data_IF_201220394004
#
_entry.id   IF_201220394004
#
_cell.length_a   1.000
_cell.length_b   1.000
_cell.length_c   1.000
_cell.angle_alpha   90.00
_cell.angle_beta   90.00
_cell.angle_gamma   90.00
#
_symmetry.space_group_name_H-M   'P 1'
#
loop_
_entity.id
_entity.type
_entity.pdbx_description
1 polymer ?
#
# COMPACT_ATOMS: atom_id res chain seq x y z
N UNK A 1 8.79 16.02 -13.63
CA UNK A 1 9.10 16.10 -12.10
C UNK A 1 10.34 16.12 -12.04
N UNK A 2 10.57 17.05 -11.17
CA UNK A 2 12.01 17.40 -11.16
C UNK A 2 12.77 16.34 -10.10
N UNK A 3 13.59 15.35 -10.74
CA UNK A 3 13.79 14.53 -9.18
C UNK A 3 15.22 15.10 -7.99
N UNK A 4 15.73 15.75 -8.59
CA UNK A 4 16.52 16.72 -7.16
C UNK A 4 15.74 17.52 -6.43
N UNK A 5 14.56 18.15 -6.80
CA UNK A 5 13.10 18.81 -5.92
C UNK A 5 13.04 17.27 -4.90
N UNK A 6 12.55 16.35 -5.66
CA UNK A 6 11.76 15.49 -4.78
C UNK A 6 12.44 14.56 -3.79
N UNK A 7 14.07 14.04 -4.16
CA UNK A 7 15.23 13.69 -3.18
C UNK A 7 15.65 14.72 -2.26
N UNK A 8 15.60 16.09 -2.73
CA UNK A 8 15.89 17.00 -1.94
C UNK A 8 15.05 16.90 -0.38
N UNK A 9 13.68 16.56 -0.70
CA UNK A 9 12.97 16.19 0.32
C UNK A 9 12.41 15.12 0.94
N UNK A 10 13.47 13.55 0.78
CA UNK A 10 13.91 12.20 0.96
C UNK A 10 15.00 12.65 2.24
N UNK A 11 14.33 11.74 3.57
CA UNK A 11 15.73 11.61 4.57
C UNK A 11 16.89 10.64 3.87
N UNK A 12 16.66 9.79 2.96
CA UNK A 12 17.88 8.94 1.92
C UNK A 12 18.69 10.15 1.81
N UNK A 13 18.41 11.09 0.60
CA UNK A 13 19.14 12.39 0.35
C UNK A 13 19.56 13.45 1.34
N UNK A 14 19.23 13.98 2.07
CA UNK A 14 19.38 14.57 3.60
C UNK A 14 20.67 14.21 4.14
N UNK A 15 20.70 12.66 4.20
CA UNK A 15 21.55 11.60 5.04
C UNK A 15 22.98 11.67 4.14
N UNK A 16 22.66 11.60 2.35
CA UNK A 16 24.02 11.67 1.67
C UNK A 16 24.91 13.06 1.95
N UNK A 17 26.23 12.83 2.32
CA UNK A 17 27.12 13.93 1.93
C UNK A 17 27.24 14.51 0.34
N UNK A 18 28.19 15.50 0.50
CA UNK A 18 27.84 16.26 -0.79
C UNK A 18 28.44 15.96 -1.83
N UNK A 19 29.41 15.04 -2.02
CA UNK A 19 29.85 13.78 -2.43
C UNK A 19 29.37 12.68 -3.37
N UNK A 20 28.76 12.26 -2.36
CA UNK A 20 27.70 11.12 -2.79
C UNK A 20 26.49 11.43 -3.68
N UNK A 21 25.70 12.92 -2.79
CA UNK A 21 25.10 13.50 -4.06
C UNK A 21 25.18 13.73 -5.53
N UNK A 22 26.85 14.16 -5.56
CA UNK A 22 26.94 14.62 -6.73
C UNK A 22 27.41 13.39 -7.18
N UNK A 23 27.40 12.10 -7.24
CA UNK A 23 27.89 10.82 -7.90
C UNK A 23 26.29 10.44 -8.54
N UNK A 24 25.43 10.37 -7.52
CA UNK A 24 24.35 10.12 -7.72
C UNK A 24 23.36 11.06 -9.25
N UNK A 25 23.90 12.21 -9.28
CA UNK A 25 23.74 13.14 -10.24
C UNK A 25 24.72 13.30 -11.57
N UNK A 26 25.44 12.63 -11.22
CA UNK A 26 26.69 12.65 -12.43
C UNK A 26 26.01 11.53 -13.10
N UNK A 27 25.73 12.06 -14.57
CA UNK A 27 25.05 11.51 -15.43
C UNK A 27 26.53 10.95 -16.65
N UNK A 28 27.69 11.35 -16.49
CA UNK A 28 29.14 10.46 -17.20
C UNK A 28 29.33 9.36 -16.71
N UNK A 29 28.75 9.04 -15.35
CA UNK A 29 29.21 7.47 -15.09
C UNK A 29 27.43 6.87 -15.10
N UNK A 30 27.90 5.71 -15.75
CA UNK A 30 26.47 4.81 -16.28
C UNK A 30 26.60 3.95 -15.01
N UNK A 31 25.43 3.93 -14.56
CA UNK A 31 25.11 3.26 -13.20
C UNK A 31 23.59 2.11 -13.03
N UNK A 32 23.48 1.71 -12.22
CA UNK A 32 22.62 0.72 -12.21
C UNK A 32 22.22 0.33 -10.34
N UNK A 33 20.97 0.79 -9.63
CA UNK A 33 20.42 0.65 -8.68
C UNK A 33 19.00 0.09 -8.78
N UNK A 34 18.84 -1.25 -8.11
CA UNK A 34 17.80 -2.02 -7.98
C UNK A 34 17.35 -2.24 -6.68
N UNK A 35 16.24 -1.91 -6.53
CA UNK A 35 15.11 -1.99 -5.34
C UNK A 35 13.68 -2.95 -5.36
N UNK A 36 13.02 -2.55 -4.49
CA UNK A 36 11.87 -2.73 -4.02
C UNK A 36 11.16 -1.81 -4.48
N UNK A 37 10.33 -1.53 -5.14
CA UNK A 37 9.38 -0.14 -5.64
C UNK A 37 7.64 -0.67 -4.90
N UNK A 38 7.55 -1.48 -4.82
CA UNK A 38 6.50 -1.95 -4.24
C UNK A 38 5.99 -3.08 -2.99
N UNK A 39 5.60 -3.24 -2.13
CA UNK A 39 5.28 -4.51 -1.41
C UNK A 39 3.85 -4.79 -1.17
N UNK A 40 3.31 -5.73 -1.36
CA UNK A 40 1.88 -5.73 -0.35
C UNK A 40 2.43 -7.20 0.42
N UNK A 41 1.87 -6.97 1.32
CA UNK A 41 1.03 -8.36 2.11
C UNK A 41 -0.41 -8.18 2.39
N UNK A 42 -0.77 -9.21 3.17
CA UNK A 42 -2.50 -9.57 3.44
C UNK A 42 -2.21 -9.77 4.80
N UNK A 43 -2.98 -9.51 5.72
CA UNK A 43 -3.32 -9.98 6.97
C UNK A 43 -4.86 -10.97 7.36
N UNK A 44 -4.50 -11.84 7.62
CA UNK A 44 -5.78 -12.75 8.10
C UNK A 44 -6.27 -12.47 9.61
N UNK A 45 -7.69 -12.06 9.92
CA UNK A 45 -7.91 -12.29 11.24
C UNK A 45 -8.26 -13.46 11.38
N UNK A 46 -8.59 -13.66 12.96
CA UNK A 46 -8.85 -15.35 13.44
C UNK A 46 -10.66 -15.23 13.08
N UNK A 47 -11.45 -14.06 13.25
CA UNK A 47 -12.51 -14.11 13.75
C UNK A 47 -12.97 -14.36 12.06
N UNK A 48 -14.32 -14.26 12.27
CA UNK A 48 -15.39 -14.78 10.80
C UNK A 48 -15.87 -13.28 10.33
N UNK A 49 -15.23 -12.99 9.51
CA UNK A 49 -15.85 -11.62 8.69
C UNK A 49 -16.75 -12.42 7.57
N UNK A 50 -17.12 -13.44 7.34
CA UNK A 50 -18.46 -13.78 6.38
C UNK A 50 -19.67 -12.80 6.61
N UNK A 51 -20.32 -12.65 6.13
CA UNK A 51 -21.80 -11.92 5.62
C UNK A 51 -22.85 -12.10 7.14
N UNK A 52 -22.63 -13.41 7.00
CA UNK A 52 -23.64 -14.15 8.41
C UNK A 52 -22.93 -14.21 9.70
N UNK A 53 -21.88 -13.25 10.03
CA UNK A 53 -20.90 -13.35 11.29
C UNK A 53 -21.64 -12.84 12.21
N UNK A 54 -21.79 -13.57 13.29
CA UNK A 54 -22.36 -12.80 14.88
C UNK A 54 -21.38 -12.54 15.81
N UNK A 55 -20.34 -12.05 15.58
CA UNK A 55 -19.09 -12.07 16.29
C UNK A 55 -19.20 -10.56 16.61
N UNK A 56 -19.01 -9.98 17.51
CA UNK A 56 -19.77 -8.46 18.20
C UNK A 56 -18.38 -7.90 17.85
N UNK A 57 -17.12 -8.20 17.62
CA UNK A 57 -15.90 -7.10 17.63
C UNK A 57 -15.76 -7.10 15.74
N UNK A 58 -16.52 -7.93 15.03
CA UNK A 58 -16.65 -8.45 13.54
C UNK A 58 -17.78 -6.84 13.12
N UNK A 59 -19.00 -7.20 13.80
CA UNK A 59 -20.15 -6.73 13.90
C UNK A 59 -20.09 -4.90 14.34
N UNK A 60 -18.56 -4.52 14.48
CA UNK A 60 -18.57 -3.20 15.72
C UNK A 60 -17.26 -2.72 14.18
N UNK A 61 -16.50 -3.29 13.60
CA UNK A 61 -16.11 -3.17 13.02
C UNK A 61 -16.60 -3.02 11.43
N UNK A 62 -17.30 -3.50 11.27
CA UNK A 62 -18.54 -3.51 9.98
C UNK A 62 -19.28 -2.31 10.11
N UNK A 63 -19.74 -2.05 10.91
CA UNK A 63 -20.97 -0.72 11.42
C UNK A 63 -19.77 0.40 11.34
N UNK A 64 -18.42 0.61 11.80
CA UNK A 64 -17.53 1.46 12.04
C UNK A 64 -17.27 2.32 10.06
N UNK A 65 -16.83 0.91 9.79
CA UNK A 65 -16.66 1.26 8.13
C UNK A 65 -17.52 1.99 7.16
N UNK A 66 -19.03 1.04 7.12
CA UNK A 66 -20.04 1.31 6.53
C UNK A 66 -20.54 2.60 7.05
N UNK A 67 -20.41 3.26 8.15
CA UNK A 67 -20.76 4.79 8.62
C UNK A 67 -19.85 5.82 7.93
N UNK A 68 -18.25 5.15 8.24
CA UNK A 68 -17.00 6.23 7.31
C UNK A 68 -17.52 6.16 5.58
N UNK A 69 -17.80 5.03 4.85
CA UNK A 69 -18.15 5.02 4.05
C UNK A 69 -19.36 6.23 3.50
N UNK A 70 -20.79 5.83 4.60
CA UNK A 70 -21.43 7.05 4.17
C UNK A 70 -20.83 7.90 4.61
N UNK A 71 -19.91 8.48 5.47
CA UNK A 71 -19.91 10.06 5.45
C UNK A 71 -19.06 10.43 3.51
N UNK A 72 -18.23 9.76 3.64
CA UNK A 72 -17.15 9.76 2.26
C UNK A 72 -18.03 9.73 0.92
N UNK A 73 -19.39 9.40 1.12
CA UNK A 73 -20.37 9.20 -0.23
C UNK A 73 -21.09 10.45 -0.41
N UNK A 74 -20.98 11.35 1.15
CA UNK A 74 -22.08 12.02 1.05
C UNK A 74 -20.78 13.29 1.36
N UNK A 75 -19.93 13.39 1.10
CA UNK A 75 -18.66 14.48 1.32
C UNK A 75 -18.03 14.59 -0.34
N UNK A 76 -18.49 14.20 -1.29
CA UNK A 76 -17.66 14.00 -2.62
C UNK A 76 -17.07 15.42 -2.62
N UNK A 77 -15.43 14.49 -2.98
CA UNK A 77 -14.56 15.81 -2.89
C UNK A 77 -13.64 16.54 -2.03
N UNK A 78 -13.74 16.47 -0.37
CA UNK A 78 -13.54 16.24 0.85
C UNK A 78 -12.95 15.30 1.37
N UNK A 79 -11.59 15.92 1.80
CA UNK A 79 -10.84 15.37 2.96
C UNK A 79 -11.18 14.69 4.05
N UNK A 80 -11.49 13.41 4.11
CA UNK A 80 -11.99 12.29 5.31
C UNK A 80 -10.65 11.42 5.83
N UNK A 81 -10.33 12.41 7.04
CA UNK A 81 -9.52 11.53 7.67
C UNK A 81 -9.84 10.71 8.68
N UNK A 82 -9.04 9.86 9.69
CA UNK A 82 -9.51 8.62 10.40
C UNK A 82 -8.24 8.71 11.10
N UNK A 83 -8.71 9.25 13.00
CA UNK A 83 -7.56 8.64 13.44
C UNK A 83 -7.81 7.35 14.50
N UNK A 84 -6.99 6.44 14.51
CA UNK A 84 -7.47 5.56 15.74
C UNK A 84 -6.44 6.04 17.42
N UNK A 85 -6.61 5.28 18.31
CA UNK A 85 -5.68 5.87 19.55
C UNK A 85 -4.36 4.47 19.08
N UNK A 86 -3.13 5.18 19.68
CA UNK A 86 -1.66 5.37 19.18
C UNK A 86 -1.56 4.97 17.77
N UNK A 87 -2.05 5.78 16.60
CA UNK A 87 -1.75 6.60 15.51
C UNK A 87 -1.05 7.89 15.98
N UNK A 88 0.11 7.78 15.13
CA UNK A 88 1.21 9.09 15.43
C UNK A 88 0.50 10.22 14.26
N UNK A 89 -0.31 9.88 13.75
CA UNK A 89 -0.94 10.44 12.70
C UNK A 89 -2.31 9.96 12.04
N UNK A 90 -3.09 11.14 11.65
CA UNK A 90 -4.47 10.57 10.62
C UNK A 90 -3.99 10.08 9.42
N UNK A 91 -4.82 8.75 8.98
CA UNK A 91 -5.13 8.89 7.61
C UNK A 91 -6.08 8.94 6.60
N UNK A 92 -6.07 9.49 5.75
CA UNK A 92 -6.87 9.72 4.63
C UNK A 92 -8.05 8.53 4.46
N UNK A 93 -9.45 8.58 4.78
CA UNK A 93 -10.36 7.87 3.94
C UNK A 93 -10.44 7.76 2.68
N UNK A 94 -10.50 7.01 1.54
CA UNK A 94 -10.91 6.85 0.49
C UNK A 94 -11.32 5.80 0.34
N UNK A 95 -12.64 6.17 -1.06
CA UNK A 95 -13.17 5.13 -1.59
C UNK A 95 -11.72 3.79 -2.00
N UNK A 96 -12.31 2.58 -1.48
CA UNK A 96 -11.31 1.43 -1.63
C UNK A 96 -12.17 0.34 -3.36
N UNK A 97 -10.78 0.45 -3.96
CA UNK A 97 -10.99 -0.31 -4.98
C UNK A 97 -9.95 -1.51 -5.35
N UNK A 98 -9.71 -2.57 -4.28
CA UNK A 98 -8.58 -3.29 -4.24
C UNK A 98 -9.59 -4.52 -4.47
N UNK A 99 -9.68 -5.89 -5.66
CA UNK A 99 -9.90 -6.91 -5.86
C UNK A 99 -11.42 -6.99 -5.54
N UNK A 100 -12.23 -5.65 -5.80
CA UNK A 100 -13.70 -5.66 -5.52
C UNK A 100 -14.17 -5.70 -4.81
N UNK A 101 -14.13 -6.25 -3.29
CA UNK A 101 -14.74 -6.60 -2.29
C UNK A 101 -13.96 -5.66 -1.19
N UNK A 102 -12.45 -4.74 -1.16
CA UNK A 102 -12.01 -3.84 -0.27
C UNK A 102 -12.47 -2.97 -0.60
N UNK A 103 -13.64 -2.70 0.28
CA UNK A 103 -14.12 -0.91 -0.34
C UNK A 103 -14.04 0.15 0.28
N UNK A 104 -13.05 -0.44 1.17
CA UNK A 104 -12.19 1.00 2.15
C UNK A 104 -10.74 0.60 2.03
N UNK A 105 -10.18 2.43 1.12
CA UNK A 105 -9.06 2.11 1.81
C UNK A 105 -8.50 3.33 2.96
N UNK A 106 -7.50 3.14 3.44
CA UNK A 106 -6.92 4.14 4.25
C UNK A 106 -5.66 4.20 3.65
N UNK A 107 -5.60 5.28 3.39
CA UNK A 107 -4.38 6.20 2.85
C UNK A 107 -3.40 7.12 3.66
N UNK A 108 -2.01 6.42 3.92
CA UNK A 108 -0.89 7.64 4.67
C UNK A 108 -0.24 7.73 3.55
N UNK A 109 -0.49 9.48 2.87
CA UNK A 109 -0.10 9.45 2.02
C UNK A 109 1.82 9.62 1.68
N UNK A 110 2.18 9.14 0.29
CA UNK A 110 3.36 8.68 0.06
C UNK A 110 3.98 7.55 0.71
N UNK A 111 3.41 6.50 1.74
CA UNK A 111 4.05 5.82 2.51
C UNK A 111 3.41 4.22 1.88
N UNK A 112 1.66 4.25 2.64
CA UNK A 112 1.26 3.09 2.51
C UNK A 112 -0.50 3.10 2.44
N UNK A 113 -0.73 2.17 1.97
CA UNK A 113 -2.12 1.83 1.89
C UNK A 113 -2.97 0.93 2.64
N UNK A 114 -3.89 0.91 3.24
CA UNK A 114 -4.64 0.24 3.97
C UNK A 114 -5.96 -0.25 3.67
N UNK A 115 -6.20 -1.30 2.63
CA UNK A 115 -7.23 -1.84 1.68
C UNK A 115 -7.81 -2.65 2.86
N UNK A 116 -9.33 -2.24 3.32
CA UNK A 116 -10.45 -2.82 4.29
C UNK A 116 -11.16 -3.64 3.78
N UNK A 117 -11.66 -4.93 4.16
CA UNK A 117 -12.85 -5.87 3.41
C UNK A 117 -13.96 -5.88 4.73
N UNK A 118 -15.10 -5.14 5.21
CA UNK A 118 -15.92 -5.23 6.32
C UNK A 118 -16.23 -6.25 6.44
N UNK A 119 -16.51 -7.01 4.65
CA UNK A 119 -16.81 -8.56 4.70
C UNK A 119 -16.26 -9.21 3.47
N UNK A 120 -15.89 -10.48 3.81
CA UNK A 120 -15.41 -11.24 2.64
C UNK A 120 -16.34 -12.35 2.30
N UNK A 121 -16.54 -12.47 1.11
CA UNK A 121 -17.37 -13.60 0.19
C UNK A 121 -16.83 -14.59 1.02
N UNK A 122 -18.17 -15.50 0.89
CA UNK A 122 -17.95 -17.08 1.36
C UNK A 122 -16.94 -17.60 -0.10
N UNK A 123 -16.37 -18.67 0.50
CA UNK A 123 -15.66 -19.19 -0.57
C UNK A 123 -17.00 -20.20 -1.85
N UNK A 124 -16.39 -20.15 -2.80
CA UNK A 124 -17.66 -21.46 -3.26
C UNK A 124 -17.84 -22.60 -3.00
N UNK A 125 -16.80 -23.34 -2.22
CA UNK A 125 -17.46 -24.44 -1.48
C UNK A 125 -18.05 -24.81 -0.17
N UNK A 126 -18.58 -24.35 0.15
CA UNK A 126 -18.54 -23.81 1.81
C UNK A 126 -17.29 -23.87 2.40
N UNK A 127 -16.38 -23.61 1.93
CA UNK A 127 -14.96 -23.55 2.91
C UNK A 127 -14.39 -21.80 2.88
N UNK A 128 -13.74 -22.29 4.17
CA UNK A 128 -13.43 -20.65 4.76
C UNK A 128 -12.76 -19.82 3.49
N UNK A 129 -13.42 -18.83 3.49
CA UNK A 129 -12.24 -17.90 2.48
C UNK A 129 -10.92 -17.58 2.70
N UNK A 130 -10.33 -18.11 1.95
CA UNK A 130 -9.13 -17.94 2.01
C UNK A 130 -8.60 -16.18 1.67
N UNK A 131 -9.28 -15.48 1.32
CA UNK A 131 -9.43 -14.01 1.39
C UNK A 131 -8.82 -13.27 2.90
N UNK A 132 -7.88 -12.63 2.85
CA UNK A 132 -7.38 -11.93 4.36
C UNK A 132 -8.30 -10.52 4.26
N UNK A 133 -9.01 -9.47 5.31
CA UNK A 133 -9.40 -9.21 5.37
C UNK A 133 -9.26 -7.77 5.16
N UNK A 134 -7.18 -8.21 5.73
CA UNK A 134 -6.99 -6.24 5.31
C UNK A 134 -5.62 -6.78 4.03
N UNK A 135 -5.21 -5.91 3.53
CA UNK A 135 -3.84 -5.86 2.53
C UNK A 135 -3.69 -4.35 2.59
N UNK A 136 -2.20 -4.41 2.83
CA UNK A 136 -1.35 -3.71 2.94
C UNK A 136 -0.73 -3.67 1.53
N UNK A 137 -0.32 -2.05 1.15
CA UNK A 137 0.65 -1.57 0.11
C UNK A 137 1.35 -0.78 0.50
N UNK A 138 2.73 -1.45 0.60
CA UNK A 138 3.75 -0.26 0.71
C UNK A 138 4.27 0.45 -0.53
N UNK A 139 4.69 2.05 -0.41
CA UNK A 139 4.63 2.69 -1.43
C UNK A 139 6.10 2.62 -1.84
N UNK A 140 7.03 3.12 -3.24
CA UNK A 140 8.09 2.99 -3.12
C UNK A 140 8.97 4.01 -1.97
N UNK A 141 7.95 5.36 -2.13
CA UNK A 141 8.69 6.13 -1.42
C UNK A 141 9.30 6.00 0.35
N UNK A 142 8.43 4.74 0.78
CA UNK A 142 8.76 3.97 2.62
C UNK A 142 9.15 3.08 2.11
N UNK A 143 9.59 2.58 1.24
CA UNK A 143 10.31 1.24 0.96
C UNK A 143 11.97 1.68 0.83
N UNK A 144 11.97 2.84 0.18
CA UNK A 144 13.63 3.61 -0.29
C UNK A 144 13.97 4.34 1.20
N UNK A 145 12.99 4.63 1.56
CA UNK A 145 13.02 5.76 3.13
C UNK A 145 14.01 4.87 3.97
N UNK A 146 13.10 3.81 4.22
CA UNK A 146 13.47 2.78 5.79
C UNK A 146 14.01 1.51 5.45
N UNK A 147 13.91 1.03 3.76
CA UNK A 147 14.10 -0.24 3.74
C UNK A 147 12.40 -1.04 4.02
N UNK A 148 12.47 -2.46 3.64
CA UNK A 148 11.28 -3.54 3.59
C UNK A 148 11.04 -4.10 4.48
N UNK A 149 12.06 -3.94 5.85
CA UNK A 149 11.61 -4.45 7.19
C UNK A 149 10.86 -3.33 8.30
N UNK A 150 11.57 -2.42 8.38
CA UNK A 150 11.09 -1.33 8.70
C UNK A 150 9.85 -0.76 8.16
N UNK A 151 10.13 -0.86 6.95
CA UNK A 151 8.58 0.02 6.31
C UNK A 151 7.54 -1.28 7.13
N UNK A 152 8.09 -2.20 6.65
CA UNK A 152 6.60 -3.53 7.07
C UNK A 152 6.37 -3.27 8.37
N UNK A 153 7.03 -2.95 9.50
CA UNK A 153 6.85 -2.74 10.89
C UNK A 153 5.96 -1.54 11.48
N UNK A 154 6.81 -1.06 10.65
CA UNK A 154 5.90 1.16 10.44
C UNK A 154 4.33 0.87 10.32
N UNK A 155 4.22 -0.17 8.83
CA UNK A 155 3.18 0.29 8.32
C UNK A 155 1.93 -0.88 9.05
N UNK A 156 2.50 -2.34 9.82
CA UNK A 156 1.82 -3.29 10.52
C UNK A 156 1.58 -2.65 11.83
N UNK A 157 2.26 -1.85 12.20
CA UNK A 157 1.71 -1.36 13.70
C UNK A 157 0.51 -0.39 14.01
N UNK A 158 0.23 0.22 12.30
CA UNK A 158 -1.01 0.81 12.27
C UNK A 158 -2.07 -0.33 12.17
N UNK A 159 -1.67 -1.27 11.42
CA UNK A 159 -2.88 -2.65 10.78
C UNK A 159 -2.98 -3.58 12.43
N UNK A 160 -2.48 -3.45 13.20
CA UNK A 160 -2.27 -3.97 14.61
C UNK A 160 -3.15 -2.79 15.39
N UNK A 161 -2.96 -1.75 15.85
CA UNK A 161 -4.23 -0.51 16.42
C UNK A 161 -5.27 -0.61 16.24
N UNK A 162 -5.31 -1.01 14.96
CA UNK A 162 -7.01 -0.77 14.08
C UNK A 162 -7.44 -2.34 14.79
N UNK A 163 -6.51 -3.04 14.55
CA UNK A 163 -7.32 -4.24 15.08
C UNK A 163 -7.68 -4.59 17.09
N UNK A 164 -6.31 -3.99 17.50
CA UNK A 164 -6.98 -3.62 19.20
C UNK A 164 -8.06 -2.81 19.30
N UNK A 165 -8.07 -1.75 18.63
CA UNK A 165 -9.60 -0.85 19.35
C UNK A 165 -10.69 -1.62 18.56
N UNK A 166 -10.55 -2.40 17.36
CA UNK A 166 -12.07 -3.56 17.68
C UNK A 166 -11.84 -4.95 18.33
N UNK A 167 -11.19 -5.31 19.11
CA UNK A 167 -10.71 -6.35 19.52
C UNK A 167 -10.94 -7.41 18.78
N UNK A 168 -9.67 -7.81 17.45
CA UNK A 168 -9.71 -8.69 16.67
C UNK A 168 -8.43 -9.18 16.69
N UNK A 169 -8.58 -10.44 16.26
CA UNK A 169 -6.65 -11.32 16.35
C UNK A 169 -6.22 -11.30 15.16
N UNK A 170 -5.22 -11.03 14.80
CA UNK A 170 -4.39 -11.06 13.91
C UNK A 170 -3.72 -13.11 13.83
N UNK A 171 -4.95 -13.81 12.61
CA UNK A 171 -3.94 -15.19 12.50
C UNK A 171 -2.71 -15.13 11.83
N UNK A 172 -2.69 -14.52 11.35
CA UNK A 172 -1.27 -14.60 10.24
C UNK A 172 -1.42 -13.41 9.37
N UNK A 173 0.18 -13.04 8.44
CA UNK A 173 0.67 -12.28 8.19
C UNK A 173 1.15 -12.68 6.74
N UNK A 174 0.38 -12.87 5.36
CA UNK A 174 1.16 -13.02 4.51
C UNK A 174 1.53 -12.17 3.23
N UNK A 175 2.79 -12.50 2.56
CA UNK A 175 3.31 -11.35 1.53
C UNK A 175 2.36 -12.11 0.48
N UNK A 176 1.99 -11.15 -0.42
CA UNK A 176 1.01 -11.32 -1.85
C UNK A 176 1.51 -11.01 -2.77
N UNK A 177 2.64 -9.49 -3.17
CA UNK A 177 3.12 -9.21 -3.66
C UNK A 177 4.37 -8.21 -3.70
N UNK A 178 5.83 -8.52 -4.07
CA UNK A 178 6.67 -7.74 -4.79
C UNK A 178 6.60 -7.27 -6.40
N UNK A 179 7.44 -5.83 -6.48
CA UNK A 179 7.59 -5.18 -7.70
C UNK A 179 9.29 -5.30 -7.16
N UNK A 180 9.96 -5.63 -7.92
CA UNK A 180 11.56 -5.22 -8.70
C UNK A 180 11.70 -3.69 -9.28
N UNK A 181 12.52 -3.29 -8.76
CA UNK A 181 12.38 -1.77 -9.92
C UNK A 181 14.45 -1.79 -10.42
N UNK A 182 14.43 -1.43 -11.12
CA UNK A 182 15.73 -0.83 -11.71
C UNK A 182 15.82 0.37 -12.58
N UNK A 183 16.31 1.31 -11.53
CA UNK A 183 16.78 2.49 -12.22
C UNK A 183 18.05 2.35 -12.26
N UNK A 184 18.53 3.27 -13.81
CA UNK A 184 19.20 3.10 -14.48
C UNK A 184 19.72 4.89 -15.22
N UNK A 185 20.87 5.53 -15.00
CA UNK A 185 20.92 6.63 -16.14
C UNK A 185 21.77 6.34 -17.29
N UNK A 186 21.80 4.80 -17.68
CA UNK A 186 22.47 4.35 -19.42
C UNK A 186 21.46 4.66 -19.75
N UNK A 187 20.28 5.22 -20.03
CA UNK A 187 20.03 5.86 -21.22
C UNK A 187 19.95 7.17 -20.84
N UNK A 188 19.69 7.79 -21.92
CA UNK A 188 19.89 9.28 -21.97
C UNK A 188 18.43 9.88 -22.69
N UNK A 189 18.07 9.04 -23.64
CA UNK A 189 16.95 9.61 -23.87
C UNK A 189 16.09 7.70 -23.99
N UNK A 190 15.27 7.71 -22.84
CA UNK A 190 14.39 6.54 -22.70
C UNK A 190 13.56 6.32 -23.28
N UNK A 191 12.62 7.47 -24.02
CA UNK A 191 11.47 7.35 -24.64
C UNK A 191 11.68 7.36 -26.40
N UNK A 192 13.25 7.30 -26.83
CA UNK A 192 13.72 6.67 -28.11
C UNK A 192 13.69 5.22 -28.14
N UNK A 193 13.52 4.46 -26.65
CA UNK A 193 13.84 2.82 -26.81
C UNK A 193 12.38 2.37 -25.98
N UNK A 194 11.36 3.22 -25.30
CA UNK A 194 10.41 2.71 -25.04
C UNK A 194 9.24 3.38 -25.73
N UNK A 195 8.94 2.93 -26.58
CA UNK A 195 7.74 3.92 -27.41
C UNK A 195 6.22 3.29 -26.58
N UNK A 196 5.01 3.60 -26.00
CA UNK A 196 3.80 3.55 -25.52
C UNK A 196 3.15 2.41 -25.73
N UNK A 197 3.22 1.85 -27.40
CA UNK A 197 2.78 0.92 -27.65
C UNK A 197 3.77 -0.07 -27.90
N UNK A 198 4.64 -0.26 -27.88
CA UNK A 198 5.56 -1.75 -27.64
C UNK A 198 5.55 -1.76 -26.31
N UNK A 199 4.95 -1.33 -25.18
CA UNK A 199 4.95 -1.62 -23.70
C UNK A 199 3.22 -1.88 -23.64
N UNK A 200 2.33 -1.53 -24.88
CA UNK A 200 0.78 -1.68 -24.39
C UNK A 200 1.06 -3.33 -24.82
N UNK A 201 1.65 -3.55 -26.43
CA UNK A 201 1.80 -5.01 -26.95
C UNK A 201 2.27 -5.32 -25.70
N UNK A 202 3.71 -5.86 -25.30
CA UNK A 202 4.01 -6.75 -24.27
C UNK A 202 3.03 -7.31 -23.59
N UNK A 203 1.90 -6.12 -22.69
CA UNK A 203 1.03 -6.89 -21.69
C UNK A 203 -0.20 -7.61 -22.65
N UNK A 204 -0.37 -7.43 -23.47
CA UNK A 204 -1.62 -8.01 -24.31
C UNK A 204 -1.25 -9.21 -24.62
N UNK A 205 -0.27 -9.76 -24.91
CA UNK A 205 0.54 -10.73 -25.16
C UNK A 205 0.61 -11.70 -24.38
N UNK A 206 0.91 -11.33 -22.82
CA UNK A 206 1.19 -12.32 -21.64
C UNK A 206 -0.45 -12.23 -21.09
N UNK A 207 -1.84 -12.21 -21.80
CA UNK A 207 -2.62 -12.84 -21.34
C UNK A 207 -3.72 -13.34 -22.38
N UNK A 208 -3.32 -14.20 -23.55
CA UNK A 208 -3.86 -14.87 -24.74
C UNK A 208 -3.15 -16.38 -24.05
#
# INVERSE_FOLDING_TARGET
>A
MDIKKHLNSTKIYQELDDKNREYWFDFKQKKFLHNIDTFYYSVKLVEDFTNDSSDDSVLRFRKFFEQKKSILDSRYGQLVQIFFPGFDRSLNLCAGSYAGFFSIRLECPEWFDIFIAPSVPHGSDGGFSVTSEIVVQLRSYMLWMYGVHEAFERSYEYVKQICDYFDLHIAYCQENRIDYCWHSNYLSNPEKFFSPESFYKMRVDRFK
#
